data_IF_563324139308
#
_entry.id   IF_563324139308
#
_cell.length_a   1.000
_cell.length_b   1.000
_cell.length_c   1.000
_cell.angle_alpha   90.00
_cell.angle_beta   90.00
_cell.angle_gamma   90.00
#
_symmetry.space_group_name_H-M   'P 1'
#
loop_
_entity.id
_entity.type
_entity.pdbx_description
1 polymer ?
#
# COMPACT_ATOMS: atom_id res chain seq x y z
N UNK A 1 26.09 44.25 9.92
CA UNK A 1 24.73 44.29 9.67
C UNK A 1 24.00 43.33 9.39
N UNK A 2 23.12 42.82 10.36
CA UNK A 2 21.77 43.27 10.71
C UNK A 2 20.92 42.50 9.67
N UNK A 3 20.11 41.23 9.66
CA UNK A 3 19.11 40.85 10.51
C UNK A 3 17.96 41.02 9.35
N UNK A 4 17.53 40.21 8.86
CA UNK A 4 16.14 39.34 10.19
C UNK A 4 15.32 38.74 9.43
N UNK A 5 15.29 37.21 9.88
CA UNK A 5 13.88 36.81 10.43
C UNK A 5 13.36 36.11 9.52
N UNK A 6 12.39 34.94 9.69
CA UNK A 6 12.23 34.12 10.43
C UNK A 6 10.92 32.88 10.38
N UNK A 7 11.40 31.62 11.11
CA UNK A 7 10.85 31.14 12.03
C UNK A 7 9.62 30.35 10.92
N UNK A 8 9.78 28.71 10.79
CA UNK A 8 8.59 27.98 11.28
C UNK A 8 9.20 26.31 11.67
N UNK A 9 9.09 26.26 12.87
CA UNK A 9 9.84 25.40 13.41
C UNK A 9 8.65 24.34 13.98
N UNK A 10 8.89 22.90 13.31
CA UNK A 10 7.94 21.77 12.98
C UNK A 10 9.02 20.82 14.20
N UNK A 11 9.49 21.19 15.32
CA UNK A 11 10.28 19.83 16.15
C UNK A 11 8.06 19.00 16.56
N UNK A 12 8.70 18.43 15.92
CA UNK A 12 7.93 16.92 16.47
C UNK A 12 8.82 16.28 17.85
N UNK A 13 7.76 17.03 19.08
CA UNK A 13 8.22 16.55 20.07
C UNK A 13 7.44 15.40 19.92
N UNK A 14 7.63 13.93 20.18
CA UNK A 14 7.13 13.19 20.94
C UNK A 14 6.91 13.11 22.47
N UNK A 15 6.38 12.89 23.13
CA UNK A 15 6.67 12.96 24.92
C UNK A 15 7.16 11.48 24.40
N UNK A 16 8.53 11.58 24.86
CA UNK A 16 9.22 10.69 24.67
C UNK A 16 10.53 9.74 25.49
N UNK A 17 9.88 10.13 27.17
CA UNK A 17 10.67 9.68 28.08
C UNK A 17 9.89 8.16 28.76
N UNK A 18 8.83 7.75 27.87
CA UNK A 18 8.16 6.60 28.57
C UNK A 18 8.19 5.67 27.83
N UNK A 19 8.42 5.78 26.51
CA UNK A 19 7.75 4.47 25.45
C UNK A 19 9.62 3.68 25.47
N UNK A 20 11.13 3.88 25.87
CA UNK A 20 12.08 2.99 25.40
C UNK A 20 11.95 2.02 26.43
N UNK A 21 11.74 2.42 27.67
CA UNK A 21 11.36 1.19 28.48
C UNK A 21 10.32 0.31 28.19
N UNK A 22 9.56 0.76 28.18
CA UNK A 22 8.39 -0.27 27.36
C UNK A 22 8.78 -1.16 26.01
N UNK A 23 9.47 -0.25 24.68
CA UNK A 23 10.06 -0.71 24.09
C UNK A 23 10.68 -2.21 24.30
N UNK A 24 11.48 -1.72 25.34
CA UNK A 24 12.58 -2.75 25.67
C UNK A 24 12.06 -4.08 26.43
N UNK A 25 11.06 -3.90 27.36
CA UNK A 25 11.09 -4.72 27.92
C UNK A 25 9.79 -5.75 27.18
N UNK A 26 9.56 -4.78 26.21
CA UNK A 26 8.61 -5.90 25.25
C UNK A 26 8.92 -6.27 24.70
N UNK A 27 10.32 -6.11 23.90
CA UNK A 27 11.43 -7.25 23.12
C UNK A 27 11.89 -7.80 24.12
N UNK A 28 12.45 -7.73 25.30
CA UNK A 28 12.51 -8.31 25.87
C UNK A 28 11.84 -10.24 26.20
N UNK A 29 10.22 -9.78 26.45
CA UNK A 29 9.22 -10.48 26.54
C UNK A 29 8.83 -11.21 25.66
N UNK A 30 8.79 -10.42 24.22
CA UNK A 30 9.09 -11.56 22.87
C UNK A 30 10.06 -12.53 22.72
N UNK A 31 11.20 -12.17 22.67
CA UNK A 31 12.59 -12.97 22.83
C UNK A 31 12.23 -13.94 23.83
N UNK A 32 12.02 -14.29 24.74
CA UNK A 32 11.45 -15.21 26.08
C UNK A 32 10.30 -15.81 25.55
N UNK A 33 9.47 -15.10 25.41
CA UNK A 33 8.16 -16.43 24.59
C UNK A 33 8.37 -16.66 23.74
N UNK A 34 9.57 -16.96 22.99
CA UNK A 34 9.86 -18.25 21.49
C UNK A 34 8.96 -19.65 22.03
N UNK A 35 8.88 -19.92 23.07
CA UNK A 35 8.50 -21.72 23.76
C UNK A 35 6.99 -21.33 23.66
N UNK A 36 6.13 -20.51 23.55
CA UNK A 36 4.75 -20.94 23.51
C UNK A 36 3.81 -21.22 22.68
N UNK A 37 2.49 -21.48 22.82
CA UNK A 37 1.72 -21.57 21.98
C UNK A 37 0.93 -20.37 21.81
N UNK A 38 0.65 -20.60 20.50
CA UNK A 38 -0.19 -19.71 19.54
C UNK A 38 -1.56 -19.31 19.89
N UNK A 39 -1.86 -17.99 20.48
CA UNK A 39 -3.06 -17.22 21.05
C UNK A 39 -3.90 -17.94 19.74
N UNK A 40 -5.23 -17.49 20.24
CA UNK A 40 -6.58 -17.80 19.85
C UNK A 40 -7.10 -16.95 18.41
N UNK A 41 -7.00 -17.03 17.30
CA UNK A 41 -7.29 -15.92 16.18
C UNK A 41 -8.40 -15.03 16.11
N UNK A 42 -9.39 -15.51 16.56
CA UNK A 42 -10.74 -14.93 17.21
C UNK A 42 -10.90 -14.05 18.23
N UNK A 43 -10.21 -14.53 19.19
CA UNK A 43 -10.02 -13.42 20.21
C UNK A 43 -9.13 -12.11 20.21
N UNK A 44 -8.46 -12.59 19.15
CA UNK A 44 -7.29 -11.24 18.63
C UNK A 44 -7.76 -10.64 17.94
N UNK A 45 -8.81 -10.74 16.82
CA UNK A 45 -9.76 -9.76 15.94
C UNK A 45 -10.67 -9.36 16.54
N UNK A 46 -11.41 -9.76 17.57
CA UNK A 46 -12.71 -9.99 18.46
C UNK A 46 -12.07 -8.20 18.98
N UNK A 47 -10.88 -8.34 19.70
CA UNK A 47 -10.25 -7.14 20.35
C UNK A 47 -9.68 -6.06 19.60
N UNK A 48 -9.07 -6.39 18.79
CA UNK A 48 -7.78 -5.84 17.29
C UNK A 48 -9.64 -4.52 16.71
N UNK A 49 -10.72 -5.30 16.19
CA UNK A 49 -11.69 -4.82 15.70
C UNK A 49 -12.58 -3.66 16.40
N UNK A 50 -12.37 -3.74 17.60
CA UNK A 50 -13.00 -3.54 18.91
C UNK A 50 -12.54 -1.72 19.27
N UNK A 51 -11.28 -1.64 18.82
CA UNK A 51 -10.05 -0.71 18.94
C UNK A 51 -11.07 1.00 18.91
N UNK A 52 -11.85 0.89 17.87
CA UNK A 52 -12.04 1.90 17.42
C UNK A 52 -13.09 2.65 18.36
N UNK A 53 -13.80 1.89 19.04
CA UNK A 53 -15.01 2.02 20.23
C UNK A 53 -14.44 2.13 21.37
N UNK A 54 -13.28 1.71 21.72
CA UNK A 54 -12.87 2.00 23.13
C UNK A 54 -11.86 2.85 23.72
N UNK A 55 -11.52 3.69 22.08
CA UNK A 55 -10.46 4.53 22.64
C UNK A 55 -9.13 4.41 23.02
N UNK A 56 -8.54 3.29 22.93
CA UNK A 56 -7.95 3.01 23.39
C UNK A 56 -6.36 1.86 22.33
N UNK A 57 -5.59 3.00 22.78
CA UNK A 57 -4.19 2.24 21.87
C UNK A 57 -4.01 0.89 21.69
N UNK A 58 -4.31 0.34 20.49
CA UNK A 58 -3.60 -0.75 19.75
C UNK A 58 -2.22 -1.04 20.30
N UNK A 59 -0.94 -0.11 20.34
CA UNK A 59 0.06 -0.76 21.29
C UNK A 59 -0.13 -0.94 22.62
N UNK A 60 -1.08 -0.81 23.20
CA UNK A 60 -1.55 -1.03 25.17
C UNK A 60 -2.15 -2.24 24.45
N UNK A 61 -2.85 -2.44 23.93
CA UNK A 61 -3.80 -3.80 23.95
C UNK A 61 -3.39 -5.10 23.41
N UNK A 62 -2.23 -4.97 22.42
CA UNK A 62 -1.17 -5.72 21.96
C UNK A 62 -0.17 -6.39 22.73
N UNK A 63 0.50 -5.06 24.04
CA UNK A 63 1.26 -5.41 24.82
C UNK A 63 1.30 -5.95 25.90
N UNK A 64 -0.86 -5.69 25.82
CA UNK A 64 -1.47 -6.41 26.98
C UNK A 64 -1.40 -8.06 27.02
N UNK A 65 -1.96 -8.14 25.35
CA UNK A 65 -2.08 -9.21 24.97
C UNK A 65 -0.77 -10.59 25.39
N UNK A 66 0.46 -9.61 25.09
CA UNK A 66 2.19 -10.17 25.06
C UNK A 66 2.45 -10.58 26.64
N UNK A 67 2.14 -9.33 27.76
CA UNK A 67 1.73 -9.57 29.04
C UNK A 67 0.51 -10.84 29.29
N UNK A 68 -0.12 -11.26 28.88
CA UNK A 68 -1.29 -12.26 28.91
C UNK A 68 -0.51 -13.45 28.91
N UNK A 69 0.71 -13.71 28.31
CA UNK A 69 1.77 -15.11 27.24
C UNK A 69 1.36 -15.54 26.71
N UNK A 70 0.10 -14.82 25.56
CA UNK A 70 -0.12 -15.11 24.20
C UNK A 70 1.09 -14.88 23.27
N UNK A 71 1.27 -15.77 22.28
CA UNK A 71 2.36 -14.89 21.17
C UNK A 71 1.67 -14.64 20.35
N UNK A 72 1.92 -13.57 19.12
CA UNK A 72 1.45 -13.67 18.22
C UNK A 72 2.34 -14.64 17.16
N UNK A 73 1.79 -15.04 16.23
CA UNK A 73 2.76 -15.38 14.77
C UNK A 73 2.32 -14.59 13.85
N UNK A 74 3.49 -14.33 13.03
CA UNK A 74 3.18 -12.87 11.63
C UNK A 74 1.93 -13.81 10.86
N UNK A 75 1.41 -14.91 10.95
CA UNK A 75 0.29 -15.22 10.28
C UNK A 75 -0.98 -15.24 10.78
N UNK A 76 -0.99 -14.89 12.26
CA UNK A 76 -2.08 -14.17 12.69
C UNK A 76 -2.55 -13.16 12.41
N UNK A 77 -1.58 -12.39 12.74
CA UNK A 77 -1.28 -10.55 12.16
C UNK A 77 -1.94 -10.48 10.84
N UNK A 78 -1.47 -10.95 9.87
CA UNK A 78 -1.92 -11.01 8.62
C UNK A 78 -3.18 -11.37 8.01
N UNK A 79 -3.53 -12.59 9.39
CA UNK A 79 -5.26 -12.68 8.89
C UNK A 79 -6.27 -11.80 9.41
N UNK A 80 -6.03 -11.41 10.60
CA UNK A 80 -6.69 -10.39 11.43
C UNK A 80 -6.74 -8.86 9.98
N UNK A 81 -5.45 -8.57 9.75
CA UNK A 81 -5.48 -7.16 8.99
C UNK A 81 -6.35 -7.24 8.18
N UNK A 82 -6.06 -8.86 7.09
CA UNK A 82 -6.94 -8.78 5.88
C UNK A 82 -8.28 -8.91 6.08
N UNK A 83 -8.72 -9.65 7.45
CA UNK A 83 -10.47 -9.53 7.59
C UNK A 83 -10.35 -8.08 7.63
N UNK A 84 -10.03 -7.22 8.47
CA UNK A 84 -9.83 -5.46 9.15
C UNK A 84 -10.30 -4.73 7.99
N UNK A 85 -9.53 -5.32 6.55
CA UNK A 85 -9.54 -4.63 5.25
C UNK A 85 -10.82 -5.13 4.50
N UNK A 86 -11.67 -6.36 4.61
CA UNK A 86 -11.93 -6.63 4.08
C UNK A 86 -13.41 -5.65 4.89
N UNK A 87 -13.52 -5.71 5.65
CA UNK A 87 -14.63 -4.68 6.50
C UNK A 87 -14.45 -3.44 6.50
N UNK A 88 -13.66 -2.53 5.89
CA UNK A 88 -13.28 -1.37 5.47
C UNK A 88 -12.36 -0.80 7.05
N UNK A 89 -11.77 -1.29 8.09
CA UNK A 89 -11.59 -0.87 8.76
C UNK A 89 -10.06 -0.39 8.79
N UNK A 90 -9.77 0.10 7.83
CA UNK A 90 -8.61 0.61 7.41
C UNK A 90 -7.37 0.97 8.64
N UNK A 91 -8.40 1.90 9.83
CA UNK A 91 -7.14 2.46 10.32
C UNK A 91 -6.48 1.07 11.26
N UNK A 92 -7.81 0.48 11.90
CA UNK A 92 -7.06 -0.60 12.78
C UNK A 92 -5.94 -1.83 11.96
N UNK A 93 -6.27 -1.94 10.54
CA UNK A 93 -5.46 -2.51 9.62
C UNK A 93 -3.68 -1.87 9.90
N UNK A 94 -3.80 -0.44 9.44
CA UNK A 94 -2.86 0.06 9.44
C UNK A 94 -1.88 0.08 10.58
N UNK A 95 -2.72 0.44 11.97
CA UNK A 95 -2.15 0.04 13.33
C UNK A 95 -1.18 -0.65 13.64
N UNK A 96 -2.05 -2.38 13.23
CA UNK A 96 -1.68 -3.67 13.29
C UNK A 96 0.21 -3.72 12.57
N UNK A 97 0.42 -3.01 11.15
CA UNK A 97 1.38 -2.81 10.26
C UNK A 97 2.04 -2.16 11.02
N UNK A 98 1.75 -1.06 11.15
CA UNK A 98 3.33 -0.35 12.64
C UNK A 98 3.06 -0.69 13.25
N UNK A 99 2.77 -1.15 13.88
CA UNK A 99 3.05 -2.12 15.34
C UNK A 99 3.85 -3.47 15.00
N UNK A 100 3.60 -3.84 13.76
CA UNK A 100 4.79 -5.54 13.19
C UNK A 100 6.26 -4.36 12.52
N UNK A 101 5.83 -3.01 11.99
CA UNK A 101 6.95 -2.22 11.76
C UNK A 101 7.97 -1.81 13.12
N UNK A 102 7.24 -1.51 13.80
CA UNK A 102 8.01 -1.34 15.55
C UNK A 102 8.27 -2.28 16.17
N UNK A 103 7.85 -3.78 15.55
CA UNK A 103 8.53 -4.98 16.58
C UNK A 103 9.29 -5.51 15.31
N UNK A 104 10.00 -5.15 14.73
CA UNK A 104 10.92 -5.08 13.37
C UNK A 104 10.92 -6.26 12.25
N UNK A 105 8.94 -6.65 12.70
CA UNK A 105 8.73 -8.43 11.90
C UNK A 105 9.51 -7.86 10.82
N UNK A 106 9.98 -9.19 10.15
CA UNK A 106 10.07 -9.66 8.48
C UNK A 106 9.03 -9.42 7.89
N UNK A 107 8.85 -8.34 6.44
CA UNK A 107 8.01 -8.12 5.93
C UNK A 107 8.46 -9.41 4.33
N UNK A 108 7.18 -10.02 3.92
CA UNK A 108 7.12 -10.30 2.61
C UNK A 108 6.82 -8.91 1.78
N UNK A 109 7.02 -8.92 0.45
CA UNK A 109 7.09 -8.15 -0.55
C UNK A 109 5.29 -7.56 -0.79
N UNK A 110 4.49 -8.78 -0.52
CA UNK A 110 3.14 -8.34 0.00
C UNK A 110 2.85 -7.43 0.61
N UNK A 111 3.24 -7.84 2.00
CA UNK A 111 2.81 -7.09 3.47
C UNK A 111 3.43 -5.13 3.20
N UNK A 112 4.65 -5.16 2.37
CA UNK A 112 4.80 -3.79 2.04
C UNK A 112 3.87 -2.90 0.86
N UNK A 113 3.03 -3.73 0.06
CA UNK A 113 1.87 -3.43 -0.82
C UNK A 113 1.16 -3.18 0.03
N UNK A 114 0.66 -3.61 1.27
CA UNK A 114 -0.46 -3.77 2.29
C UNK A 114 -0.33 -2.31 3.05
N UNK A 115 0.76 -2.29 3.52
CA UNK A 115 1.23 -0.95 4.13
C UNK A 115 1.08 0.28 3.35
N UNK A 116 1.39 0.23 2.34
CA UNK A 116 1.40 1.42 1.72
C UNK A 116 0.01 1.94 0.70
N UNK A 117 -0.96 0.35 0.39
CA UNK A 117 -2.04 1.15 0.32
C UNK A 117 -3.72 1.52 1.65
N UNK A 118 -2.60 0.39 2.94
CA UNK A 118 -3.26 1.49 3.92
C UNK A 118 -2.96 2.64 4.61
N UNK A 119 -1.49 3.08 4.01
CA UNK A 119 -0.93 4.67 4.50
C UNK A 119 -2.04 5.55 3.73
N UNK A 120 -1.72 5.39 2.34
CA UNK A 120 -2.65 6.00 1.25
C UNK A 120 -4.32 6.26 2.04
N UNK A 121 -5.16 5.06 2.47
CA UNK A 121 -6.28 5.30 2.56
C UNK A 121 -6.73 6.30 3.93
N UNK A 122 -5.71 6.18 4.85
CA UNK A 122 -6.04 6.58 6.35
C UNK A 122 -5.06 7.50 6.54
N UNK A 123 -3.89 7.90 6.20
CA UNK A 123 -3.01 9.31 6.17
C UNK A 123 -2.87 10.03 5.07
N UNK A 124 -3.20 9.59 4.08
CA UNK A 124 -3.09 10.39 2.52
C UNK A 124 -2.27 9.69 1.41
N UNK A 125 -1.99 10.15 0.59
CA UNK A 125 -1.11 9.42 -0.19
C UNK A 125 0.19 10.26 0.07
N UNK A 126 0.64 11.06 0.12
CA UNK A 126 1.99 12.04 0.62
C UNK A 126 2.32 11.06 1.86
N UNK A 127 1.91 10.67 3.32
CA UNK A 127 2.18 9.93 3.97
C UNK A 127 2.72 8.04 3.38
N UNK A 128 1.62 7.77 2.28
CA UNK A 128 2.56 6.66 1.55
C UNK A 128 3.51 6.72 1.01
N UNK A 129 4.06 8.09 -0.08
CA UNK A 129 5.00 8.33 -0.09
C UNK A 129 6.19 8.63 0.51
N UNK A 130 6.08 9.48 1.67
CA UNK A 130 7.08 9.18 2.65
C UNK A 130 7.67 8.10 3.03
N UNK A 131 6.57 6.97 3.36
CA UNK A 131 6.80 5.19 3.76
C UNK A 131 7.96 4.61 2.91
N UNK A 132 6.94 4.56 1.29
CA UNK A 132 8.22 3.91 0.13
C UNK A 132 9.32 4.73 0.68
N UNK A 133 9.66 6.00 0.48
CA UNK A 133 10.71 6.45 0.25
C UNK A 133 12.15 6.14 1.37
N UNK A 134 11.47 6.18 2.37
CA UNK A 134 12.06 5.68 3.68
C UNK A 134 11.95 4.08 3.63
N UNK A 135 11.68 3.36 2.56
CA UNK A 135 12.31 1.85 2.74
C UNK A 135 13.35 1.54 2.31
N UNK A 136 14.38 0.50 2.89
CA UNK A 136 15.52 0.24 1.95
C UNK A 136 15.44 -0.27 0.70
N UNK A 137 16.00 0.15 -0.48
CA UNK A 137 16.27 -0.08 -2.03
C UNK A 137 15.84 -1.52 -2.31
N UNK A 138 16.15 -2.28 -1.17
CA UNK A 138 15.92 -4.09 -0.98
C UNK A 138 14.32 -4.35 -1.51
N UNK A 139 13.82 -3.36 -0.52
CA UNK A 139 12.39 -3.23 -0.33
C UNK A 139 11.17 -2.35 -1.28
N UNK A 140 11.65 -1.83 -1.89
CA UNK A 140 11.46 -1.35 -3.46
C UNK A 140 11.47 -1.75 -4.43
N UNK A 141 10.24 -2.80 -4.61
CA UNK A 141 10.34 -4.07 -5.76
C UNK A 141 9.36 -3.59 -6.50
N UNK A 142 8.66 -4.18 -7.72
CA UNK A 142 7.43 -4.34 -8.22
C UNK A 142 6.28 -3.82 -7.31
N UNK A 143 5.91 -5.09 -6.14
CA UNK A 143 5.21 -5.27 -5.60
C UNK A 143 5.25 -3.57 -4.53
N UNK A 144 5.44 -2.93 -4.47
CA UNK A 144 5.67 -1.62 -3.17
C UNK A 144 5.28 -0.61 -4.56
N UNK A 145 5.89 -0.33 -5.85
CA UNK A 145 5.50 0.36 -6.52
C UNK A 145 4.04 0.02 -7.11
N UNK A 146 3.82 -1.47 -7.61
CA UNK A 146 2.24 -1.38 -7.93
C UNK A 146 1.51 -1.01 -7.12
N UNK A 147 1.62 -0.91 -5.40
CA UNK A 147 0.56 -0.30 -4.66
C UNK A 147 0.50 1.01 -4.80
N UNK A 148 1.89 1.77 -4.79
CA UNK A 148 1.59 3.19 -4.95
C UNK A 148 0.84 3.48 -6.18
N UNK A 149 1.54 2.92 -7.54
CA UNK A 149 0.62 3.38 -8.62
C UNK A 149 -0.77 3.33 -8.67
N UNK A 150 -1.26 2.41 -7.77
CA UNK A 150 -2.84 1.78 -7.68
C UNK A 150 -3.43 2.73 -6.88
N UNK A 151 -3.07 3.85 -5.56
CA UNK A 151 -2.99 5.08 -5.08
C UNK A 151 -2.92 6.08 -5.81
N UNK A 152 -2.26 6.57 -6.71
CA UNK A 152 -2.00 7.27 -7.63
C UNK A 152 -3.33 7.33 -8.99
N UNK A 153 -3.40 6.17 -9.47
CA UNK A 153 -4.81 6.01 -10.14
C UNK A 153 -6.02 6.37 -9.57
N UNK A 154 -6.10 5.93 -8.53
CA UNK A 154 -7.29 6.16 -7.75
C UNK A 154 -7.45 7.37 -7.35
N UNK A 155 -6.27 8.15 -7.16
CA UNK A 155 -6.26 9.61 -7.12
C UNK A 155 -6.12 10.38 -8.46
N UNK A 156 -6.47 10.01 -9.56
CA UNK A 156 -6.40 10.69 -10.79
C UNK A 156 -4.93 11.48 -11.06
N UNK A 157 -3.72 11.12 -10.42
CA UNK A 157 -2.54 11.95 -9.91
C UNK A 157 -1.58 11.20 -11.22
N UNK A 158 -1.98 11.77 -12.72
CA UNK A 158 -1.53 11.59 -13.91
C UNK A 158 0.25 11.55 -14.10
N UNK A 159 0.55 12.93 -13.38
CA UNK A 159 2.06 12.84 -13.54
C UNK A 159 2.67 12.36 -12.93
N UNK A 160 2.35 11.65 -11.24
CA UNK A 160 2.98 10.87 -10.62
C UNK A 160 2.70 9.20 -11.14
N UNK A 161 1.69 9.24 -11.79
CA UNK A 161 1.78 7.84 -12.52
C UNK A 161 2.72 7.65 -13.52
N UNK A 162 3.00 8.49 -14.56
CA UNK A 162 3.79 8.53 -15.33
C UNK A 162 5.24 8.83 -15.37
N UNK A 163 5.52 9.41 -14.05
CA UNK A 163 7.09 9.56 -13.03
C UNK A 163 7.33 7.80 -12.86
N UNK A 164 5.99 7.39 -11.86
CA UNK A 164 6.47 6.05 -11.50
C UNK A 164 6.37 4.72 -12.70
N UNK A 165 6.02 5.08 -13.37
CA UNK A 165 5.71 4.43 -14.94
C UNK A 165 7.37 4.29 -15.40
N UNK A 166 8.07 5.28 -15.62
CA UNK A 166 9.33 5.56 -15.95
C UNK A 166 10.50 5.27 -15.02
N UNK A 167 10.46 5.48 -13.77
CA UNK A 167 11.01 4.58 -12.45
C UNK A 167 11.16 3.10 -12.76
N UNK A 168 9.90 2.99 -12.56
CA UNK A 168 9.58 1.40 -13.11
C UNK A 168 10.28 0.47 -14.43
N UNK A 169 10.91 1.51 -15.22
CA UNK A 169 10.44 0.58 -16.53
C UNK A 169 12.29 0.74 -16.45
N UNK A 170 13.21 1.98 -15.75
CA UNK A 170 14.48 1.70 -15.75
C UNK A 170 14.51 0.81 -14.89
N UNK A 171 14.07 0.41 -14.03
CA UNK A 171 14.28 -1.11 -12.64
C UNK A 171 13.95 -2.64 -13.87
N UNK A 172 13.45 -2.14 -15.18
CA UNK A 172 12.78 -3.45 -15.66
C UNK A 172 12.09 -4.24 -15.42
N UNK A 173 10.68 -3.36 -13.67
CA UNK A 173 9.78 -3.66 -13.59
C UNK A 173 8.11 -4.11 -14.33
N UNK A 174 8.35 -2.34 -15.08
CA UNK A 174 7.31 -1.79 -15.87
C UNK A 174 6.73 -2.91 -17.21
N UNK A 175 6.63 -4.12 -16.85
CA UNK A 175 6.39 -5.46 -18.30
C UNK A 175 5.33 -6.05 -17.67
N UNK A 176 4.52 -5.43 -16.28
CA UNK A 176 3.19 -6.13 -16.11
C UNK A 176 2.49 -5.87 -17.13
N UNK A 177 1.19 -6.32 -17.26
CA UNK A 177 -0.44 -6.07 -17.50
C UNK A 177 -1.42 -5.70 -16.85
N UNK A 178 -0.80 -5.51 -15.22
CA UNK A 178 -1.40 -4.73 -14.48
C UNK A 178 -1.34 -3.51 -14.51
N UNK A 179 -0.07 -2.89 -14.91
CA UNK A 179 0.59 -1.61 -15.03
C UNK A 179 -0.03 -0.87 -16.33
N UNK A 180 -0.29 -1.20 -17.38
CA UNK A 180 -0.46 -0.92 -18.76
C UNK A 180 -2.29 -0.80 -18.14
N UNK A 181 -2.56 -1.83 -17.76
CA UNK A 181 -4.16 -1.83 -17.23
C UNK A 181 -4.44 -0.65 -16.88
N UNK A 182 -3.53 0.05 -15.67
CA UNK A 182 -3.66 0.78 -14.59
C UNK A 182 -3.69 2.14 -15.45
N UNK A 183 -3.07 2.67 -16.33
CA UNK A 183 -2.76 3.77 -16.64
C UNK A 183 -3.67 3.65 -17.88
N UNK A 184 -4.18 2.66 -18.80
CA UNK A 184 -5.03 2.79 -19.59
C UNK A 184 -6.92 3.16 -18.93
N UNK A 185 -6.87 2.30 -17.55
CA UNK A 185 -7.96 2.92 -17.00
C UNK A 185 -7.95 4.27 -16.13
N UNK A 186 -6.97 4.74 -16.02
CA UNK A 186 -6.41 6.54 -15.38
C UNK A 186 -7.16 7.18 -17.04
N UNK A 187 -6.90 6.73 -17.87
CA UNK A 187 -6.92 7.74 -19.15
C UNK A 187 -8.06 7.73 -19.70
N UNK A 188 -8.95 6.52 -19.44
CA UNK A 188 -10.64 6.04 -19.62
C UNK A 188 -11.51 7.14 -18.41
N UNK A 189 -10.50 7.29 -17.25
CA UNK A 189 -11.13 8.02 -15.94
C UNK A 189 -11.24 9.19 -16.29
N UNK A 190 -10.01 9.85 -16.57
CA UNK A 190 -9.81 11.21 -17.16
C UNK A 190 -10.44 11.93 -18.00
N UNK A 191 -11.35 11.11 -19.02
CA UNK A 191 -12.19 11.24 -20.48
C UNK A 191 -10.95 11.54 -21.39
N UNK A 192 -9.64 10.87 -21.89
CA UNK A 192 -8.53 10.92 -22.72
C UNK A 192 -8.53 9.66 -23.00
N UNK A 193 -9.61 9.27 -23.76
CA UNK A 193 -9.49 7.86 -24.74
C UNK A 193 -8.36 7.57 -25.18
N UNK A 194 -8.27 8.80 -26.29
CA UNK A 194 -7.13 8.82 -27.51
C UNK A 194 -5.50 8.47 -26.92
N UNK A 195 -5.44 8.38 -25.17
CA UNK A 195 -4.20 7.98 -24.72
C UNK A 195 -3.95 6.21 -24.68
N UNK A 196 -5.03 5.54 -24.95
CA UNK A 196 -5.31 4.31 -24.59
C UNK A 196 -4.92 3.31 -26.07
N UNK A 197 -4.64 3.70 -27.11
CA UNK A 197 -4.18 3.18 -28.01
C UNK A 197 -2.81 3.20 -28.00
N UNK A 198 -1.95 4.12 -27.53
CA UNK A 198 -0.22 3.89 -28.04
C UNK A 198 0.59 3.19 -26.61
N UNK A 199 -0.95 3.18 -25.81
CA UNK A 199 -0.24 2.13 -24.44
C UNK A 199 -0.48 0.45 -25.14
N UNK A 200 -1.61 0.52 -25.99
CA UNK A 200 -1.81 -0.69 -26.37
C UNK A 200 -0.87 -1.60 -27.41
N UNK A 201 -0.32 -0.62 -28.49
CA UNK A 201 0.72 -0.57 -29.25
C UNK A 201 2.28 -0.93 -28.41
N UNK A 202 2.23 -0.35 -27.64
CA UNK A 202 3.43 -0.21 -26.45
C UNK A 202 3.41 -1.55 -25.96
N UNK A 203 2.29 -2.30 -25.43
CA UNK A 203 2.38 -3.20 -24.91
C UNK A 203 2.38 -4.51 -25.64
N UNK A 204 1.97 -4.55 -27.40
CA UNK A 204 2.46 -5.29 -28.22
C UNK A 204 4.06 -5.34 -28.57
N UNK A 205 4.38 -4.41 -28.77
CA UNK A 205 6.39 -3.87 -29.21
C UNK A 205 6.96 -4.89 -28.16
N UNK A 206 6.11 -4.39 -26.89
CA UNK A 206 7.44 -5.51 -25.69
C UNK A 206 6.73 -6.85 -25.49
N UNK A 207 5.90 -7.38 -26.18
CA UNK A 207 5.56 -8.80 -26.45
C UNK A 207 4.46 -8.90 -24.86
N UNK A 208 3.66 -7.88 -24.24
CA UNK A 208 3.24 -7.95 -22.65
C UNK A 208 1.60 -8.68 -23.45
N UNK A 209 1.15 -9.22 -22.49
CA UNK A 209 0.00 -10.48 -23.05
C UNK A 209 -1.39 -9.13 -22.59
N UNK A 210 -1.86 -9.68 -23.47
CA UNK A 210 -2.87 -8.30 -23.28
C UNK A 210 -4.11 -9.58 -22.64
N UNK A 211 -4.72 -8.87 -21.79
CA UNK A 211 -6.07 -9.65 -20.82
C UNK A 211 -7.25 -9.24 -21.57
N UNK A 212 -8.34 -9.61 -21.25
CA UNK A 212 -10.04 -9.54 -21.05
C UNK A 212 -10.02 -8.11 -20.28
N UNK A 213 -9.54 -7.47 -19.99
CA UNK A 213 -9.97 -5.87 -19.10
C UNK A 213 -8.63 -4.95 -20.30
N UNK A 214 -7.41 -5.59 -20.68
CA UNK A 214 -6.84 -4.69 -22.00
C UNK A 214 -8.18 -4.48 -22.96
N UNK A 215 -8.35 -5.36 -23.80
CA UNK A 215 -9.28 -5.53 -24.72
C UNK A 215 -10.65 -4.72 -23.87
N UNK A 216 -11.22 -5.12 -23.33
CA UNK A 216 -12.34 -3.97 -22.71
C UNK A 216 -12.19 -2.51 -23.08
N UNK A 217 -11.18 -2.36 -22.02
CA UNK A 217 -10.60 -0.98 -21.81
C UNK A 217 -10.61 -0.17 -23.50
N UNK A 218 -9.54 -1.24 -24.54
CA UNK A 218 -9.56 -0.35 -25.82
C UNK A 218 -11.19 0.10 -26.35
N UNK A 219 -11.43 -1.25 -26.41
CA UNK A 219 -13.12 -1.46 -27.25
C UNK A 219 -13.63 -0.08 -26.28
N UNK A 220 -13.79 0.14 -25.07
CA UNK A 220 -14.23 1.61 -24.78
C UNK A 220 -13.69 2.58 -25.16
N UNK A 221 -12.41 2.67 -25.44
CA UNK A 221 -11.97 4.08 -25.79
C UNK A 221 -11.87 4.24 -27.37
N UNK A 222 -12.20 3.35 -27.86
CA UNK A 222 -12.70 3.67 -29.38
C UNK A 222 -14.30 4.23 -29.28
N UNK A 223 -14.96 3.37 -28.62
CA UNK A 223 -16.69 3.95 -28.37
C UNK A 223 -16.72 5.43 -28.15
N UNK A 224 -15.75 5.81 -27.02
CA UNK A 224 -16.23 7.46 -26.38
C UNK A 224 -15.11 8.22 -27.71
N UNK A 225 -14.61 7.58 -28.73
CA UNK A 225 -14.00 8.32 -29.79
C UNK A 225 -14.98 8.59 -30.40
N UNK A 226 -16.55 8.04 -31.12
CA UNK A 226 -17.47 7.45 -32.19
C UNK A 226 -16.58 6.85 -33.06
N UNK A 227 -15.37 6.07 -32.76
CA UNK A 227 -14.62 5.36 -33.79
C UNK A 227 -15.01 3.69 -33.83
N UNK A 228 -16.48 3.73 -34.13
CA UNK A 228 -16.84 2.44 -34.20
C UNK A 228 -16.45 1.65 -35.40
N UNK A 229 -15.52 2.12 -36.84
CA UNK A 229 -14.91 1.05 -37.63
C UNK A 229 -13.53 0.36 -37.28
N UNK A 230 -12.90 1.41 -36.03
CA UNK A 230 -11.47 1.30 -35.69
C UNK A 230 -11.97 -0.38 -34.63
N UNK A 231 -13.14 -0.18 -33.70
CA UNK A 231 -13.80 -1.28 -33.12
C UNK A 231 -13.54 -2.59 -33.73
N UNK A 232 -14.58 -2.63 -35.13
CA UNK A 232 -14.22 -3.56 -35.57
C UNK A 232 -13.18 -4.79 -36.24
N UNK A 233 -12.32 -3.55 -36.72
CA UNK A 233 -10.84 -4.10 -36.72
C UNK A 233 -9.93 -4.95 -36.09
N UNK A 234 -10.81 -4.47 -34.44
CA UNK A 234 -9.74 -5.48 -33.84
C UNK A 234 -10.19 -6.76 -33.31
N UNK A 235 -11.43 -7.39 -34.10
CA UNK A 235 -11.78 -8.56 -33.91
C UNK A 235 -11.19 -9.61 -35.23
N UNK A 236 -10.29 -8.91 -36.01
CA UNK A 236 -9.86 -9.21 -37.03
C UNK A 236 -8.52 -9.50 -37.28
N UNK A 237 -7.47 -9.35 -35.99
CA UNK A 237 -6.71 -9.40 -36.37
C UNK A 237 -5.78 -10.26 -34.81
#
# INVERSE_FOLDING_TARGET
MNLSRSIFTGMWLPRKLCTTVEAATVAEAVTAAKMGQPGNPIRLYRRLSALGATGENLAKTLNQYIMEGEMFRKSQLAKCNKELRKHGKHQQALEIMEWMDFMKMEYSKSDYAVRVDLTSKVKGIEAAEDYVSGLPESSKDLFTYSALMHCYCKELMEEKVLALFATMDELGCASSTFIFNSLMSLHMRKQNPEKVDPLMQEMKKRNIPLDKRTYKTWMQSYAALEDFEAVALLFFN
#
